data_IF_830915532075
#
_entry.id   IF_830915532075
#
_cell.length_a   1.000
_cell.length_b   1.000
_cell.length_c   1.000
_cell.angle_alpha   90.00
_cell.angle_beta   90.00
_cell.angle_gamma   90.00
#
_symmetry.space_group_name_H-M   'P 1'
#
loop_
_entity.id
_entity.type
_entity.pdbx_description
1 polymer ?
#
# COMPACT_ATOMS: atom_id res chain seq x y z
N UNK A 1 -4.62 14.30 7.90
CA UNK A 1 -5.19 14.69 6.70
C UNK A 1 -5.69 13.35 6.05
N UNK A 2 -7.06 14.06 5.44
CA UNK A 2 -8.00 12.94 5.08
C UNK A 2 -7.60 13.08 3.44
N UNK A 3 -7.25 11.82 2.88
CA UNK A 3 -6.90 11.53 1.30
C UNK A 3 -8.34 10.79 0.50
N UNK A 4 -9.25 11.68 0.00
CA UNK A 4 -9.96 10.23 -0.70
C UNK A 4 -10.71 9.35 0.18
N UNK A 5 -11.37 9.52 0.95
CA UNK A 5 -12.26 9.01 2.20
C UNK A 5 -11.17 7.90 3.44
N UNK A 6 -9.77 8.10 3.25
CA UNK A 6 -9.08 7.24 4.36
C UNK A 6 -7.94 8.10 4.82
N UNK A 7 -7.44 8.11 6.28
CA UNK A 7 -6.22 8.61 6.90
C UNK A 7 -5.05 8.14 5.84
N UNK A 8 -3.97 9.63 5.92
CA UNK A 8 -2.71 9.34 5.76
C UNK A 8 -2.17 8.69 6.46
N UNK A 9 -2.30 8.56 8.00
CA UNK A 9 -1.77 7.53 8.65
C UNK A 9 -2.28 6.12 8.36
N UNK A 10 -3.41 5.63 8.29
CA UNK A 10 -3.60 4.71 8.07
C UNK A 10 -3.10 3.85 6.52
N UNK A 11 -2.69 4.59 5.87
CA UNK A 11 -2.58 4.52 4.70
C UNK A 11 -1.13 3.90 4.89
N UNK A 12 -0.19 4.70 5.42
CA UNK A 12 1.39 4.61 5.84
C UNK A 12 1.70 3.13 6.66
N UNK A 13 0.65 3.16 7.14
CA UNK A 13 0.74 1.54 8.46
C UNK A 13 0.23 0.59 7.65
N UNK A 14 -0.52 0.29 6.70
CA UNK A 14 -1.21 -0.46 5.11
C UNK A 14 0.60 -0.97 4.65
N UNK A 15 0.89 0.50 4.14
CA UNK A 15 2.19 0.22 3.18
C UNK A 15 3.46 -0.59 4.73
N UNK A 16 3.35 -0.01 5.53
CA UNK A 16 4.50 -0.38 6.53
C UNK A 16 3.84 -2.17 7.07
N UNK A 17 3.23 -2.29 7.03
CA UNK A 17 2.81 -3.65 6.94
C UNK A 17 3.14 -4.43 6.06
N UNK A 18 2.79 -4.11 4.70
CA UNK A 18 3.06 -5.04 3.53
C UNK A 18 4.80 -4.50 3.62
N UNK A 19 5.52 -3.61 3.85
CA UNK A 19 6.48 -3.98 3.71
C UNK A 19 7.13 -5.09 5.13
N UNK A 20 7.02 -4.88 5.86
CA UNK A 20 7.14 -6.22 7.06
C UNK A 20 6.98 -7.63 6.35
N UNK A 21 5.74 -7.50 5.53
CA UNK A 21 5.15 -8.93 5.51
C UNK A 21 6.61 -9.49 3.78
N UNK A 22 6.94 -8.74 3.43
CA UNK A 22 8.34 -8.26 2.43
C UNK A 22 9.38 -9.07 3.10
N UNK A 23 9.64 -8.64 4.37
CA UNK A 23 11.00 -7.96 4.31
C UNK A 23 10.80 -9.71 5.36
N UNK A 24 10.32 -9.88 6.05
CA UNK A 24 10.03 -11.14 6.69
C UNK A 24 10.44 -12.66 5.60
N UNK A 25 9.61 -12.15 4.57
CA UNK A 25 10.03 -13.42 3.76
C UNK A 25 11.12 -13.12 3.06
N UNK A 26 11.92 -12.40 2.88
CA UNK A 26 12.97 -12.24 2.00
C UNK A 26 13.86 -12.69 3.14
N UNK A 27 13.55 -12.47 4.12
CA UNK A 27 14.57 -13.16 5.77
C UNK A 27 14.60 -14.54 5.56
N UNK A 28 13.69 -15.45 5.05
CA UNK A 28 12.83 -16.57 5.49
C UNK A 28 13.45 -17.87 4.29
N UNK A 29 13.55 -16.75 2.82
CA UNK A 29 14.01 -17.23 2.04
C UNK A 29 15.53 -17.15 1.52
N UNK A 30 15.86 -16.62 2.30
CA UNK A 30 18.17 -16.14 2.18
C UNK A 30 18.20 -15.75 0.58
N UNK A 31 16.95 -15.02 0.26
CA UNK A 31 16.99 -14.22 -1.10
C UNK A 31 16.73 -12.94 -1.01
N UNK A 32 17.68 -12.17 -0.59
CA UNK A 32 17.93 -10.93 -0.65
C UNK A 32 18.04 -9.81 -1.76
N UNK A 33 16.80 -9.67 -2.67
CA UNK A 33 16.97 -8.54 -3.21
C UNK A 33 15.75 -7.92 -2.71
N UNK A 34 16.63 -7.02 -2.19
CA UNK A 34 16.30 -5.70 -1.59
C UNK A 34 15.55 -4.43 -2.22
N UNK A 35 15.79 -4.87 -3.46
CA UNK A 35 14.86 -3.61 -4.81
C UNK A 35 13.73 -4.32 -4.66
N UNK A 36 13.01 -5.86 -4.35
CA UNK A 36 11.77 -6.20 -4.66
C UNK A 36 11.52 -5.98 -3.09
N UNK A 37 11.44 -5.58 -2.02
CA UNK A 37 11.47 -5.23 -0.62
C UNK A 37 11.20 -4.23 -0.62
N UNK A 38 11.53 -3.08 -1.12
CA UNK A 38 11.53 -1.81 -0.74
C UNK A 38 10.27 -0.97 -2.53
N UNK A 39 11.09 -1.45 -3.46
CA UNK A 39 10.05 -1.25 -4.90
C UNK A 39 8.36 -1.61 -4.20
N UNK A 40 8.12 -2.76 -3.85
CA UNK A 40 6.57 -3.71 -3.76
C UNK A 40 5.90 -2.83 -2.84
N UNK A 41 6.25 -2.44 -1.41
CA UNK A 41 5.29 -1.60 -0.70
C UNK A 41 5.08 0.21 -1.14
N UNK A 42 6.37 0.37 -2.13
CA UNK A 42 5.76 1.77 -2.55
C UNK A 42 4.72 1.74 -3.65
N UNK A 43 5.15 0.37 -4.80
CA UNK A 43 4.01 0.17 -5.58
C UNK A 43 2.73 0.10 -5.07
N UNK A 44 2.66 -0.91 -4.14
CA UNK A 44 1.33 -1.13 -3.27
C UNK A 44 0.52 0.59 -2.26
N UNK A 45 1.48 1.19 -2.24
CA UNK A 45 0.94 2.49 -1.89
C UNK A 45 0.33 3.46 -2.77
N UNK A 46 1.17 3.53 -3.63
CA UNK A 46 0.60 4.41 -5.25
C UNK A 46 -0.73 3.60 -5.69
N UNK A 47 -0.71 2.04 -5.90
CA UNK A 47 -2.09 1.82 -6.44
C UNK A 47 -2.78 1.83 -5.32
N UNK A 48 -2.91 1.47 -3.89
CA UNK A 48 -3.94 2.02 -2.94
C UNK A 48 -4.75 3.14 -3.21
N UNK A 49 -3.52 4.24 -3.00
CA UNK A 49 -4.25 5.45 -3.46
C UNK A 49 -4.89 5.72 -4.50
N UNK A 50 -4.57 5.41 -5.61
CA UNK A 50 -5.38 5.12 -7.23
C UNK A 50 -6.65 4.35 -6.88
N UNK A 51 -6.87 2.97 -6.25
CA UNK A 51 -7.96 2.23 -5.96
C UNK A 51 -9.10 3.16 -5.09
N UNK A 52 -8.21 3.67 -3.96
CA UNK A 52 -9.20 4.65 -3.03
C UNK A 52 -9.91 5.54 -4.04
N UNK A 53 -9.46 6.26 -4.77
CA UNK A 53 -9.64 7.13 -5.44
C UNK A 53 -10.85 6.92 -6.30
N UNK A 54 -10.82 5.84 -6.96
CA UNK A 54 -11.24 5.16 -8.36
C UNK A 54 -12.85 4.87 -7.44
N UNK A 55 -12.52 4.01 -6.27
CA UNK A 55 -13.35 3.80 -5.18
C UNK A 55 -14.31 4.95 -4.63
N UNK A 56 -13.98 5.39 -4.23
CA UNK A 56 -14.69 7.32 -3.73
C UNK A 56 -15.52 7.54 -5.21
N UNK A 57 -14.75 7.49 -6.45
CA UNK A 57 -15.92 8.03 -7.68
C UNK A 57 -17.16 7.16 -7.73
N UNK A 58 -16.62 5.86 -7.86
CA UNK A 58 -17.46 4.81 -7.69
C UNK A 58 -18.68 4.64 -6.99
N UNK A 59 -18.60 5.11 -5.47
CA UNK A 59 -19.69 5.70 -4.96
C UNK A 59 -20.24 6.63 -4.66
N UNK A 60 -19.65 7.69 -5.38
CA UNK A 60 -20.27 8.69 -5.27
C UNK A 60 -21.50 8.89 -6.39
N UNK A 61 -20.91 8.41 -7.85
CA UNK A 61 -21.48 8.44 -8.70
C UNK A 61 -22.85 7.07 -8.87
N UNK A 62 -23.41 6.70 -7.48
CA UNK A 62 -23.56 5.71 -7.28
C UNK A 62 -25.02 6.45 -5.99
N UNK A 63 -24.63 7.74 -5.57
CA UNK A 63 -26.17 8.35 -4.99
C UNK A 63 -26.35 9.51 -5.53
#
# INVERSE_FOLDING_TARGET
MNIAGTSLEERLEQAFVVFLVFLVFATIRDSYDWSSVVAIPVLFFAFKIGLDLVLHRLLEGRG
#
